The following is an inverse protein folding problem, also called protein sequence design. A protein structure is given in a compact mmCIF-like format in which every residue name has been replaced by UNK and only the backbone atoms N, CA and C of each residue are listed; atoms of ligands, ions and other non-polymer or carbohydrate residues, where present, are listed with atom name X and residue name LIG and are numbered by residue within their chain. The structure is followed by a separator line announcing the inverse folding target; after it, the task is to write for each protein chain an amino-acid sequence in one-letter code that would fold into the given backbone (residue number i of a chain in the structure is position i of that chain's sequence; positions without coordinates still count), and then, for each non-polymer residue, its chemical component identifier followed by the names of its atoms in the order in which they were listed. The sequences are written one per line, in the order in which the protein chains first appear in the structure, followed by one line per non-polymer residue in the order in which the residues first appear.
data_IF_865586849540
#
_entry.id   IF_865586849540
#
_cell.length_a   1.000
_cell.length_b   1.000
_cell.length_c   1.000
_cell.angle_alpha   90.00
_cell.angle_beta   90.00
_cell.angle_gamma   90.00
#
_symmetry.space_group_name_H-M   'P 1'
#
loop_
_entity.id
_entity.type
_entity.pdbx_description
1 polymer ?
#
# COMPACT_ATOMS: atom_id res chain seq x y z
N UNK A 1 51.25 -21.88 -0.44
CA UNK A 1 50.41 -21.60 0.98
C UNK A 1 49.48 -20.42 0.35
N UNK A 2 49.45 -20.08 -0.92
CA UNK A 2 48.37 -19.91 -1.22
C UNK A 2 47.23 -19.03 -1.03
N UNK A 3 47.44 -17.65 -1.56
CA UNK A 3 46.81 -16.70 -1.67
C UNK A 3 45.21 -17.11 -2.75
N UNK A 4 44.93 -17.79 -3.33
CA UNK A 4 44.04 -18.15 -4.21
C UNK A 4 43.16 -19.46 -3.22
N UNK A 5 43.43 -20.05 -2.12
CA UNK A 5 42.30 -20.85 -1.53
C UNK A 5 41.92 -19.81 -0.69
N UNK A 6 42.43 -18.62 -0.17
CA UNK A 6 41.72 -17.96 0.94
C UNK A 6 40.29 -16.90 -0.32
N UNK A 7 40.44 -16.88 -1.27
CA UNK A 7 39.69 -16.33 -2.29
C UNK A 7 38.84 -16.90 -2.77
N UNK A 8 38.88 -18.67 -2.57
CA UNK A 8 38.08 -19.10 -2.93
C UNK A 8 37.45 -19.63 -1.84
N UNK A 9 37.38 -19.92 -0.81
CA UNK A 9 36.47 -19.91 0.86
C UNK A 9 36.00 -18.78 1.10
N UNK A 10 36.70 -17.36 1.06
CA UNK A 10 35.53 -16.51 0.51
C UNK A 10 33.72 -16.25 -0.31
N UNK A 11 34.19 -16.51 -1.05
CA UNK A 11 33.71 -16.84 -1.96
C UNK A 11 32.48 -17.82 -1.85
N UNK A 12 32.83 -19.19 -1.07
CA UNK A 12 32.16 -19.98 -0.87
C UNK A 12 31.21 -19.54 0.42
N UNK A 13 31.88 -18.72 1.13
CA UNK A 13 30.87 -17.99 2.89
C UNK A 13 29.78 -17.08 2.19
N UNK A 14 30.51 -16.05 1.08
CA UNK A 14 29.10 -15.53 0.56
C UNK A 14 27.90 -16.15 -0.22
N UNK A 15 28.34 -16.92 -1.33
CA UNK A 15 27.45 -17.53 -1.68
C UNK A 15 26.58 -18.81 -1.09
N UNK A 16 27.01 -18.80 0.46
CA UNK A 16 26.00 -19.35 1.10
C UNK A 16 25.24 -18.52 2.04
N UNK A 17 25.42 -17.39 2.44
CA UNK A 17 24.63 -16.39 2.59
C UNK A 17 23.72 -15.91 1.74
N UNK A 18 23.90 -15.52 0.31
CA UNK A 18 22.74 -15.79 -0.20
C UNK A 18 21.40 -16.86 -1.08
N UNK A 19 21.99 -17.90 -0.13
CA UNK A 19 20.65 -19.03 0.09
C UNK A 19 20.01 -19.21 1.05
N UNK A 20 20.20 -18.36 1.83
CA UNK A 20 19.49 -18.31 3.27
C UNK A 20 18.03 -16.99 3.37
N UNK A 21 17.66 -17.34 2.34
CA UNK A 21 16.82 -15.59 2.22
C UNK A 21 15.35 -15.93 1.58
N UNK A 22 14.74 -17.23 1.36
CA UNK A 22 13.22 -17.38 1.61
C UNK A 22 13.10 -19.10 2.13
N UNK A 23 13.33 -19.84 3.40
CA UNK A 23 12.59 -20.71 3.72
C UNK A 23 11.12 -20.20 4.22
N UNK A 24 10.77 -20.83 2.75
CA UNK A 24 8.99 -21.27 2.83
C UNK A 24 9.16 -22.49 3.64
N UNK A 25 8.40 -22.09 4.90
CA UNK A 25 8.15 -23.13 6.03
C UNK A 25 7.22 -23.95 5.49
N UNK A 26 7.05 -25.65 5.66
CA UNK A 26 7.28 -26.51 5.66
C UNK A 26 5.15 -26.70 5.37
N UNK A 27 4.89 -27.55 4.14
CA UNK A 27 3.46 -27.86 4.23
C UNK A 27 3.16 -28.69 4.86
N UNK A 28 2.11 -27.95 5.96
CA UNK A 28 0.98 -29.11 7.04
C UNK A 28 0.04 -28.61 6.91
N UNK A 29 -0.67 -29.82 5.65
CA UNK A 29 -2.35 -30.51 5.83
C UNK A 29 -3.25 -29.83 5.66
N UNK A 30 -3.46 -28.54 5.57
CA UNK A 30 -4.56 -27.65 5.62
C UNK A 30 -4.49 -26.58 4.24
N UNK A 31 -3.75 -26.57 3.31
CA UNK A 31 -3.35 -25.98 2.49
C UNK A 31 -3.68 -24.33 1.74
N UNK A 32 -4.00 -23.77 2.35
CA UNK A 32 -4.03 -22.06 1.64
C UNK A 32 -3.75 -20.77 3.23
N UNK A 33 -3.08 -21.52 4.20
CA UNK A 33 -2.59 -20.44 4.19
C UNK A 33 -1.25 -19.42 4.46
N UNK A 34 -1.06 -18.85 4.31
CA UNK A 34 0.05 -18.19 3.88
C UNK A 34 0.86 -16.92 5.20
N UNK A 35 2.15 -17.24 5.62
CA UNK A 35 2.61 -16.16 6.66
C UNK A 35 3.62 -15.38 5.91
N UNK A 36 3.46 -14.01 6.19
CA UNK A 36 4.26 -13.03 5.14
C UNK A 36 4.83 -11.69 6.17
N UNK A 37 5.73 -11.31 6.13
CA UNK A 37 6.49 -10.22 6.92
C UNK A 37 6.63 -9.73 6.23
N UNK A 38 6.33 -7.85 6.51
CA UNK A 38 6.35 -6.59 5.88
C UNK A 38 6.55 -5.62 6.75
N UNK A 39 7.44 -4.61 5.97
CA UNK A 39 8.01 -3.60 6.77
C UNK A 39 6.94 -2.12 6.45
N UNK A 40 6.95 -1.17 7.11
CA UNK A 40 6.46 -0.38 6.48
C UNK A 40 6.39 1.15 7.47
N UNK A 41 6.65 2.26 6.77
CA UNK A 41 7.78 3.90 7.31
C UNK A 41 6.65 4.30 7.16
N UNK A 42 6.33 5.45 8.25
CA UNK A 42 5.51 6.84 7.84
C UNK A 42 6.52 7.95 8.69
N UNK A 43 6.77 8.88 7.92
CA UNK A 43 7.27 10.24 8.42
C UNK A 43 6.77 11.33 9.55
N UNK A 44 7.34 11.79 10.65
CA UNK A 44 6.72 12.34 11.22
C UNK A 44 7.37 13.52 11.22
N UNK A 45 6.55 14.17 11.45
CA UNK A 45 6.71 16.22 11.71
C UNK A 45 6.93 16.21 12.79
N UNK A 46 6.91 18.05 13.09
CA UNK A 46 6.93 18.43 14.36
C UNK A 46 5.15 19.08 14.77
N UNK A 47 4.55 18.74 14.78
CA UNK A 47 2.94 18.47 14.78
C UNK A 47 2.43 17.73 14.74
N UNK A 48 2.33 16.76 14.03
CA UNK A 48 2.07 15.34 13.59
C UNK A 48 1.87 14.65 14.90
N UNK A 49 0.79 13.73 14.69
CA UNK A 49 0.24 12.68 16.00
C UNK A 49 1.19 11.47 15.74
N UNK A 50 2.01 11.48 16.41
CA UNK A 50 2.62 9.98 17.01
C UNK A 50 1.86 8.58 17.12
N UNK A 51 0.43 9.03 17.71
CA UNK A 51 -0.63 7.78 17.51
C UNK A 51 -0.51 7.22 15.72
N UNK A 52 -0.99 8.25 15.29
CA UNK A 52 -1.57 8.49 13.67
C UNK A 52 -0.12 8.00 12.87
N UNK A 53 0.51 8.43 13.27
CA UNK A 53 2.30 7.87 12.53
C UNK A 53 2.14 6.44 12.70
N UNK A 54 2.03 5.88 13.82
CA UNK A 54 2.25 4.74 14.32
C UNK A 54 1.42 4.01 13.30
N UNK A 55 -0.29 4.07 13.36
CA UNK A 55 -1.19 3.27 12.68
C UNK A 55 -0.95 3.66 11.10
N UNK A 56 -0.60 4.75 10.40
CA UNK A 56 -0.34 4.79 9.17
C UNK A 56 1.14 3.72 8.50
N UNK A 57 1.94 4.12 9.43
CA UNK A 57 3.18 2.96 9.17
C UNK A 57 2.72 1.00 9.19
N UNK A 58 1.99 0.93 9.96
CA UNK A 58 1.38 -0.56 10.30
C UNK A 58 0.27 -0.69 9.22
N UNK A 59 -0.41 0.61 8.81
CA UNK A 59 -1.26 0.39 7.25
C UNK A 59 -0.51 0.09 6.11
N UNK A 60 0.98 0.80 6.20
CA UNK A 60 1.76 0.65 4.69
C UNK A 60 2.21 -0.82 5.19
N UNK A 61 2.97 -1.29 6.10
CA UNK A 61 3.42 -2.40 6.15
C UNK A 61 2.07 -3.32 5.59
N UNK A 62 0.69 -3.82 6.29
CA UNK A 62 -0.07 -4.26 5.98
C UNK A 62 -0.70 -4.20 4.61
N UNK A 63 -0.73 -3.21 4.02
CA UNK A 63 -0.70 -3.10 2.61
C UNK A 63 0.36 -3.85 1.77
N UNK A 64 1.11 -3.48 1.70
CA UNK A 64 2.09 -4.44 1.14
C UNK A 64 2.00 -5.67 1.32
N UNK A 65 1.72 -6.64 2.75
CA UNK A 65 1.88 -8.10 2.93
C UNK A 65 0.56 -8.16 1.28
N UNK A 66 -0.31 -7.76 2.05
CA UNK A 66 -1.75 -7.40 1.15
C UNK A 66 -1.58 -7.98 -0.14
N UNK A 67 -0.76 -7.10 -0.88
CA UNK A 67 -0.58 -7.12 -2.67
C UNK A 67 0.42 -8.30 -2.72
N UNK A 68 1.26 -8.86 -1.76
CA UNK A 68 2.22 -10.08 -1.67
C UNK A 68 1.28 -11.22 -1.96
N UNK A 69 0.43 -11.52 -0.63
CA UNK A 69 -0.62 -12.09 -0.24
C UNK A 69 -1.54 -12.64 -1.73
N UNK A 70 -2.20 -10.93 -2.31
CA UNK A 70 -3.12 -11.51 -3.20
C UNK A 70 -2.51 -11.54 -4.70
N UNK A 71 -0.85 -11.69 -5.14
CA UNK A 71 0.13 -11.87 -6.03
C UNK A 71 -0.13 -13.38 -5.87
N UNK A 72 0.15 -13.55 -4.59
CA UNK A 72 0.66 -15.28 -4.48
C UNK A 72 -0.80 -16.20 -4.88
N UNK A 73 -2.19 -15.65 -3.96
CA UNK A 73 -3.38 -16.42 -4.42
C UNK A 73 -4.10 -16.69 -5.98
N UNK A 74 -3.74 -15.36 -6.23
CA UNK A 74 -4.37 -14.96 -8.02
C UNK A 74 -3.31 -15.84 -8.38
N UNK A 75 -2.05 -16.34 -8.64
CA UNK A 75 -1.49 -17.34 -9.34
C UNK A 75 -1.82 -18.50 -8.94
N UNK A 76 -2.56 -18.82 -7.99
CA UNK A 76 -2.42 -19.76 -7.20
C UNK A 76 -4.34 -20.42 -7.97
N UNK A 77 -4.67 -19.34 -8.32
CA UNK A 77 -6.35 -19.70 -9.19
C UNK A 77 -6.74 -19.71 -7.47
N UNK A 78 -6.74 -19.28 -6.61
CA UNK A 78 -7.60 -19.21 -5.43
C UNK A 78 -8.23 -18.13 -4.94
N UNK A 79 -8.47 -16.70 -5.64
CA UNK A 79 -8.62 -15.84 -5.56
C UNK A 79 -8.85 -15.07 -6.95
N UNK A 80 -10.05 -14.50 -7.52
CA UNK A 80 -10.71 -14.00 -8.61
C UNK A 80 -9.51 -12.57 -8.96
N UNK A 81 -9.36 -12.41 -10.36
CA UNK A 81 -8.43 -10.88 -10.26
C UNK A 81 -9.50 -10.04 -9.84
N UNK A 82 -9.58 -9.41 -8.79
CA UNK A 82 -10.21 -8.21 -8.68
C UNK A 82 -10.21 -6.67 -9.61
N UNK A 83 -10.28 -7.24 -10.81
CA UNK A 83 -9.80 -6.47 -11.80
C UNK A 83 -10.12 -4.85 -11.24
N UNK A 84 -11.25 -4.23 -11.03
CA UNK A 84 -11.35 -2.64 -11.18
C UNK A 84 -11.68 -2.44 -9.71
N UNK A 85 -11.77 -3.40 -8.75
CA UNK A 85 -11.93 -3.16 -7.01
C UNK A 85 -11.13 -3.09 -6.41
N UNK A 86 -9.93 -3.94 -6.84
CA UNK A 86 -8.39 -4.32 -6.38
C UNK A 86 -8.17 -3.29 -5.20
N UNK A 87 -7.87 -2.10 -5.39
CA UNK A 87 -7.42 -1.04 -4.64
C UNK A 87 -8.26 -0.90 -3.16
N UNK A 88 -9.80 -1.00 -3.56
CA UNK A 88 -10.89 -1.08 -2.35
C UNK A 88 -10.81 -2.00 -1.47
N UNK A 89 -10.66 -3.43 -2.01
CA UNK A 89 -10.52 -4.49 -1.54
C UNK A 89 -8.82 -4.55 -0.21
N UNK A 90 -7.86 -4.51 -1.53
CA UNK A 90 -7.18 -4.66 -0.34
C UNK A 90 -6.57 -3.43 0.49
N UNK A 91 -7.42 -2.44 0.53
CA UNK A 91 -7.37 -0.93 1.32
C UNK A 91 -8.33 -1.29 2.12
N UNK A 92 -9.67 -2.45 2.74
CA UNK A 92 -10.15 -2.78 3.34
C UNK A 92 -9.55 -4.00 4.11
N UNK A 93 -8.71 -4.53 3.84
CA UNK A 93 -7.81 -6.05 3.86
C UNK A 93 -6.99 -5.52 5.10
N UNK A 94 -6.51 -4.57 4.58
CA UNK A 94 -5.27 -4.64 5.61
C UNK A 94 -5.68 -3.19 6.66
N UNK A 95 -7.00 -2.83 6.66
CA UNK A 95 -7.46 -2.34 7.72
C UNK A 95 -7.96 -3.36 8.69
N UNK A 96 -8.41 -4.56 8.35
CA UNK A 96 -9.09 -5.69 8.88
C UNK A 96 -8.00 -6.45 9.57
N UNK A 97 -7.22 -6.73 8.48
CA UNK A 97 -6.37 -8.12 8.76
C UNK A 97 -5.45 -7.90 10.45
N UNK A 98 -5.15 -8.80 11.11
CA UNK A 98 -4.44 -9.07 12.31
C UNK A 98 -3.07 -8.85 12.15
N UNK A 99 -2.40 -8.38 12.84
CA UNK A 99 -0.76 -8.14 12.98
C UNK A 99 0.06 -8.59 14.02
N UNK A 100 1.35 -9.30 13.88
CA UNK A 100 1.87 -9.47 15.39
C UNK A 100 2.66 -8.72 14.58
N UNK A 101 3.46 -8.07 15.64
CA UNK A 101 4.01 -6.72 15.29
C UNK A 101 5.86 -7.41 15.90
N UNK A 102 6.75 -7.22 14.98
CA UNK A 102 7.98 -8.03 15.62
C UNK A 102 9.04 -6.98 15.96
N UNK A 103 8.97 -5.60 15.03
CA UNK A 103 10.04 -4.75 15.39
C UNK A 103 9.09 -3.47 15.14
N UNK A 104 9.30 -2.30 16.15
CA UNK A 104 9.08 -1.40 15.56
C UNK A 104 10.57 -0.12 16.28
N UNK A 105 11.08 0.25 15.48
CA UNK A 105 11.86 1.75 15.72
C UNK A 105 11.81 3.16 15.34
N UNK A 106 11.96 4.27 15.80
CA UNK A 106 12.03 5.29 15.80
C UNK A 106 13.60 5.98 15.31
N UNK A 107 13.13 6.51 14.13
CA UNK A 107 14.94 7.15 13.61
C UNK A 107 14.76 8.55 13.81
N UNK A 108 15.22 9.39 13.92
CA UNK A 108 15.80 11.34 13.40
C UNK A 108 16.54 11.15 12.70
N UNK A 109 16.57 12.45 11.79
CA UNK A 109 17.31 12.94 11.01
C UNK A 109 16.66 14.27 11.06
N UNK A 110 17.68 15.20 11.47
CA UNK A 110 17.16 16.38 11.24
C UNK A 110 15.99 16.72 11.71
N UNK A 111 14.59 17.78 11.96
CA UNK A 111 13.58 17.78 12.47
C UNK A 111 12.39 17.05 11.70
N UNK A 112 12.95 15.84 10.94
CA UNK A 112 11.90 14.72 10.62
C UNK A 112 12.34 13.18 11.04
N UNK A 113 11.76 13.06 12.00
CA UNK A 113 11.83 11.50 12.26
C UNK A 113 10.47 10.86 11.61
N UNK A 114 10.89 9.45 11.46
CA UNK A 114 10.74 8.52 10.36
C UNK A 114 9.93 7.38 11.98
N UNK A 115 9.19 6.92 11.53
CA UNK A 115 8.71 5.58 12.03
C UNK A 115 8.63 4.23 11.05
N UNK A 116 9.44 3.35 11.90
CA UNK A 116 9.39 1.97 10.72
C UNK A 116 8.57 0.88 11.69
N UNK A 117 8.25 0.04 11.53
CA UNK A 117 7.39 -0.73 11.90
C UNK A 117 7.82 -2.36 11.18
N UNK A 118 8.16 -3.78 11.52
CA UNK A 118 8.07 -5.15 10.57
C UNK A 118 7.21 -6.06 11.56
N UNK A 119 6.25 -6.22 10.64
CA UNK A 119 4.86 -6.86 10.93
C UNK A 119 4.74 -8.35 10.58
N UNK A 120 4.05 -9.31 11.32
CA UNK A 120 3.95 -10.53 10.46
C UNK A 120 2.45 -10.71 10.72
N UNK A 121 1.73 -11.71 8.90
CA UNK A 121 0.66 -11.24 8.75
C UNK A 121 0.37 -12.80 8.23
N UNK A 122 -1.07 -13.42 8.81
CA UNK A 122 -0.91 -14.93 8.36
C UNK A 122 -2.30 -14.47 7.68
N UNK A 123 -2.35 -14.52 6.07
CA UNK A 123 -3.55 -14.88 5.12
C UNK A 123 -4.08 -16.05 4.96
N UNK A 124 -5.48 -16.07 4.50
CA UNK A 124 -6.27 -17.28 3.84
C UNK A 124 -6.88 -16.69 2.43
N UNK A 125 -7.39 -17.22 1.38
CA UNK A 125 -8.19 -17.16 0.56
C UNK A 125 -9.54 -15.86 1.00
N UNK A 126 -10.09 -16.87 2.24
CA UNK A 126 -11.21 -16.43 2.88
C UNK A 126 -11.20 -15.23 3.50
N UNK A 127 -9.98 -14.22 3.30
CA UNK A 127 -10.02 -12.96 4.31
C UNK A 127 -10.29 -12.26 3.12
N UNK A 128 -9.36 -12.58 1.58
CA UNK A 128 -9.88 -11.48 0.21
C UNK A 128 -11.93 -11.31 0.43
N UNK A 129 -12.16 -12.77 -0.05
CA UNK A 129 -13.28 -12.81 -0.16
C UNK A 129 -14.13 -11.82 1.10
N UNK A 130 -14.09 -12.32 2.36
CA UNK A 130 -14.42 -11.36 3.39
C UNK A 130 -14.38 -9.57 2.63
N UNK A 131 -12.95 -9.59 2.75
CA UNK A 131 -12.67 -8.11 2.32
C UNK A 131 -13.96 -7.13 0.86
N UNK A 132 -13.87 -8.54 -0.11
CA UNK A 132 -14.88 -7.98 -1.24
C UNK A 132 -16.50 -8.09 -0.47
N UNK A 133 -16.83 -9.14 0.03
CA UNK A 133 -18.37 -8.95 0.49
C UNK A 133 -18.28 -7.76 2.05
N UNK A 134 -17.40 -7.18 2.43
CA UNK A 134 -17.52 -6.05 3.52
C UNK A 134 -17.01 -4.70 2.14
N UNK A 135 -16.79 -4.70 1.50
CA UNK A 135 -16.53 -4.00 0.34
C UNK A 135 -18.08 -3.25 -0.51
N UNK A 136 -18.75 -4.88 -0.96
CA UNK A 136 -20.16 -4.45 -1.13
C UNK A 136 -21.07 -4.18 -0.19
N UNK A 137 -21.32 -4.17 0.81
CA UNK A 137 -21.80 -3.83 2.14
C UNK A 137 -21.51 -2.25 1.95
N UNK A 138 -20.26 -1.47 2.01
CA UNK A 138 -20.28 -0.68 1.91
C UNK A 138 -20.88 0.22 0.56
N UNK A 139 -20.75 -0.16 -0.18
CA UNK A 139 -20.97 0.75 -1.55
C UNK A 139 -22.53 0.42 -1.72
N UNK A 140 -23.07 -0.33 -0.60
CA UNK A 140 -24.90 -0.30 -1.17
C UNK A 140 -25.09 1.10 0.39
N UNK A 141 -24.08 0.76 1.28
CA UNK A 141 -24.90 1.97 2.30
C UNK A 141 -24.26 3.32 1.75
N UNK A 142 -23.41 3.20 1.24
CA UNK A 142 -23.24 4.71 -0.07
C UNK A 142 -24.24 5.17 -0.94
N UNK A 143 -24.50 4.03 -1.61
CA UNK A 143 -25.91 4.29 -2.48
C UNK A 143 -27.10 4.61 -2.01
N UNK A 144 -27.34 4.97 -1.16
CA UNK A 144 -28.32 4.79 -0.13
C UNK A 144 -28.24 6.40 0.67
N UNK A 145 -27.36 7.20 0.19
CA UNK A 145 -26.38 8.05 0.95
C UNK A 145 -27.49 9.28 0.13
N UNK A 146 -27.84 10.50 0.88
CA UNK A 146 -28.68 11.77 -0.05
C UNK A 146 -27.65 12.40 -0.49
N UNK A 147 -28.30 12.96 -1.95
CA UNK A 147 -27.23 13.45 -2.99
C UNK A 147 -26.24 14.43 -2.51
N UNK A 148 -26.31 15.70 -1.47
CA UNK A 148 -25.74 16.50 -0.88
C UNK A 148 -24.88 15.82 -0.14
N UNK A 149 -24.60 14.88 0.53
CA UNK A 149 -23.91 14.08 1.42
C UNK A 149 -22.66 13.48 0.19
N UNK A 150 -23.19 13.06 -0.93
CA UNK A 150 -21.82 13.02 -1.76
C UNK A 150 -21.16 13.80 -2.70
N UNK A 151 -21.37 15.26 -2.77
CA UNK A 151 -20.56 16.17 -3.01
C UNK A 151 -19.45 16.74 -2.31
N UNK A 152 -19.49 16.14 -1.13
CA UNK A 152 -18.42 16.50 0.01
C UNK A 152 -18.70 15.58 1.25
N UNK A 153 -18.07 14.01 1.07
CA UNK A 153 -18.18 12.88 1.96
C UNK A 153 -17.71 13.37 3.24
N UNK A 154 -17.97 13.14 4.38
CA UNK A 154 -17.63 13.52 5.35
C UNK A 154 -16.87 12.32 5.86
N UNK A 155 -16.00 12.70 6.68
CA UNK A 155 -14.47 11.63 6.80
C UNK A 155 -14.89 11.35 8.18
N UNK A 156 -15.00 10.04 8.86
CA UNK A 156 -15.17 9.47 9.78
C UNK A 156 -14.37 10.13 10.90
N UNK A 157 -14.22 10.06 12.48
CA UNK A 157 -13.17 10.43 13.14
C UNK A 157 -12.21 9.09 13.75
N UNK A 158 -12.60 7.99 12.94
CA UNK A 158 -12.03 6.65 13.76
C UNK A 158 -10.75 6.85 12.42
N UNK A 159 -10.07 5.94 13.01
CA UNK A 159 -8.59 6.30 12.26
C UNK A 159 -8.48 4.70 11.33
N UNK A 160 -8.92 4.81 10.13
CA UNK A 160 -9.09 3.60 9.43
C UNK A 160 -8.68 4.02 7.89
N UNK A 161 -7.55 4.21 7.99
CA UNK A 161 -6.78 4.54 6.33
C UNK A 161 -7.39 4.00 5.64
N UNK A 162 -7.57 2.10 5.64
CA UNK A 162 -7.90 1.28 4.62
C UNK A 162 -9.75 1.71 4.08
N UNK A 163 -10.28 1.76 5.35
CA UNK A 163 -11.96 2.03 4.84
C UNK A 163 -11.54 3.35 4.09
N UNK A 164 -11.31 4.58 4.47
CA UNK A 164 -11.50 5.81 3.85
C UNK A 164 -10.86 5.50 2.73
N UNK A 165 -9.63 5.30 2.59
CA UNK A 165 -8.52 5.07 0.60
C UNK A 165 -9.80 4.16 0.14
N UNK A 166 -10.56 2.70 0.40
CA UNK A 166 -11.29 2.13 -0.66
C UNK A 166 -12.78 3.13 -0.65
N UNK A 167 -12.96 4.14 -0.05
CA UNK A 167 -14.37 4.84 -0.40
C UNK A 167 -13.62 5.96 -1.67
N UNK A 168 -12.69 6.32 -1.08
CA UNK A 168 -11.31 7.17 -2.60
C UNK A 168 -11.59 6.67 -3.57
N UNK A 169 -10.70 5.24 -3.50
CA UNK A 169 -10.93 4.52 -4.90
C UNK A 169 -12.41 4.13 -5.76
N UNK A 170 -13.22 4.16 -4.52
CA UNK A 170 -14.56 3.70 -5.41
C UNK A 170 -15.42 5.00 -6.08
N UNK A 171 -14.98 6.42 -5.29
CA UNK A 171 -15.13 7.39 -6.28
C UNK A 171 -14.39 7.56 -7.75
N UNK A 172 -13.36 6.93 -7.27
CA UNK A 172 -12.12 6.72 -8.89
C UNK A 172 -12.86 6.09 -9.60
N UNK A 173 -13.46 4.80 -9.70
CA UNK A 173 -13.83 4.05 -10.52
C UNK A 173 -15.12 3.93 -10.87
N UNK A 174 -16.25 5.10 -10.08
CA UNK A 174 -17.34 5.34 -10.74
C UNK A 174 -16.80 7.37 -11.32
N UNK A 175 -15.79 6.86 -11.78
CA UNK A 175 -15.83 8.36 -12.95
C UNK A 175 -15.86 9.60 -11.56
N UNK A 176 -15.85 9.82 -10.88
CA UNK A 176 -16.11 11.03 -9.90
C UNK A 176 -14.88 11.52 -9.42
N UNK A 177 -13.85 11.92 -10.46
CA UNK A 177 -12.82 12.41 -10.40
C UNK A 177 -12.08 13.52 -9.56
N UNK A 178 -13.23 14.53 -9.74
CA UNK A 178 -13.25 16.12 -8.82
C UNK A 178 -13.48 15.65 -7.45
N UNK A 179 -14.58 14.48 -7.22
CA UNK A 179 -14.86 14.62 -6.18
C UNK A 179 -14.53 13.81 -4.84
N UNK A 180 -13.57 12.89 -5.95
CA UNK A 180 -12.25 12.33 -5.50
C UNK A 180 -11.42 12.57 -5.12
N UNK A 181 -11.22 13.77 -5.37
CA UNK A 181 -9.46 14.53 -5.36
C UNK A 181 -10.27 15.49 -4.27
N UNK A 182 -11.24 16.07 -4.06
CA UNK A 182 -11.77 17.52 -2.31
C UNK A 182 -11.70 15.97 -1.96
N UNK A 183 -12.02 14.54 -1.81
CA UNK A 183 -12.41 13.81 -0.47
C UNK A 183 -10.71 13.35 0.09
N UNK A 184 -9.93 12.69 -0.82
CA UNK A 184 -8.37 12.78 -1.22
C UNK A 184 -7.57 13.82 -0.39
N UNK A 185 -8.04 15.46 -0.66
CA UNK A 185 -7.33 16.30 0.41
C UNK A 185 -7.63 16.85 1.66
N UNK A 186 -9.24 16.37 1.41
CA UNK A 186 -9.74 15.65 3.15
C UNK A 186 -8.77 15.12 4.16
N UNK A 187 -8.72 13.51 3.15
CA UNK A 187 -8.03 12.90 4.05
C UNK A 187 -6.39 12.86 4.47
N UNK A 188 -5.79 13.96 3.10
CA UNK A 188 -4.42 14.25 3.49
C UNK A 188 -4.07 14.85 5.15
N UNK A 189 -4.93 16.09 5.20
CA UNK A 189 -5.72 16.49 6.46
C UNK A 189 -5.46 15.54 7.45
N UNK A 190 -6.37 14.20 7.34
CA UNK A 190 -6.13 13.56 8.47
C UNK A 190 -5.21 12.64 8.68
N UNK A 191 -4.76 12.06 7.88
CA UNK A 191 -3.83 11.01 7.54
C UNK A 191 -2.36 12.19 6.81
N UNK A 192 -1.93 12.63 7.83
CA UNK A 192 -0.75 13.66 6.93
C UNK A 192 0.60 12.34 6.79
N UNK A 193 1.35 12.62 5.79
CA UNK A 193 2.33 11.64 5.10
C UNK A 193 1.96 10.33 4.66
N UNK A 194 0.31 10.43 4.09
CA UNK A 194 0.05 8.87 4.03
C UNK A 194 0.29 8.91 2.09
N UNK A 195 1.11 7.90 1.66
CA UNK A 195 1.71 8.25 0.04
C UNK A 195 0.75 7.54 -0.20
N UNK A 196 -0.09 6.40 -0.33
CA UNK A 196 -1.45 6.00 -1.35
C UNK A 196 -2.17 6.94 -1.60
N UNK A 197 -2.52 8.19 -0.51
CA UNK A 197 -3.51 9.31 -0.95
C UNK A 197 -3.34 10.28 -2.27
N UNK A 198 -1.65 10.38 -2.32
CA UNK A 198 -1.07 10.90 -3.25
C UNK A 198 -1.37 9.81 -4.73
N UNK A 199 -1.03 8.87 -4.43
CA UNK A 199 -1.32 7.76 -5.52
C UNK A 199 -2.37 7.70 -6.16
N UNK A 200 -3.47 7.58 -5.08
CA UNK A 200 -4.72 7.87 -6.03
C UNK A 200 -5.17 8.86 -6.38
N UNK A 201 -4.13 10.18 -6.11
CA UNK A 201 -4.86 11.94 -6.57
C UNK A 201 -4.00 11.72 -8.23
N UNK A 202 -3.46 11.13 -7.94
CA UNK A 202 -2.59 10.69 -9.63
C UNK A 202 -3.13 10.06 -10.76
N UNK A 203 -4.00 8.83 -9.88
CA UNK A 203 -4.89 8.39 -10.91
C UNK A 203 -5.87 9.49 -11.41
N UNK A 204 -6.67 9.83 -10.34
CA UNK A 204 -7.48 10.96 -10.70
C UNK A 204 -7.07 12.40 -11.86
N UNK A 205 -5.87 12.53 -11.85
CA UNK A 205 -5.23 13.56 -12.32
C UNK A 205 -5.42 13.10 -14.25
N UNK A 206 -4.36 11.55 -14.26
CA UNK A 206 -4.24 11.19 -14.92
C UNK A 206 -5.68 10.71 -15.88
N UNK A 207 -6.87 10.13 -15.47
CA UNK A 207 -8.06 10.42 -16.21
C UNK A 207 -9.12 11.60 -16.62
N UNK A 208 -8.68 12.45 -15.45
CA UNK A 208 -8.96 14.26 -15.57
C UNK A 208 -7.98 14.93 -17.08
N UNK A 209 -6.17 13.77 -17.76
CA UNK A 209 -5.51 14.55 -18.45
C UNK A 209 -4.31 15.95 -17.85
N UNK A 210 -4.81 15.82 -17.01
CA UNK A 210 -3.75 16.79 -16.26
C UNK A 210 -2.70 16.02 -15.50
N UNK A 211 -1.79 15.70 -16.65
CA UNK A 211 -0.62 15.34 -16.40
C UNK A 211 0.95 15.49 -15.58
N UNK A 212 1.05 17.24 -15.63
CA UNK A 212 1.86 17.83 -14.56
C UNK A 212 1.57 17.80 -13.21
N UNK A 213 0.03 17.71 -12.97
CA UNK A 213 -0.75 17.72 -11.74
C UNK A 213 -0.40 15.63 -11.46
N UNK A 214 -1.12 15.32 -12.31
CA UNK A 214 -0.23 13.64 -11.88
C UNK A 214 0.94 13.26 -11.48
N UNK A 215 2.03 13.61 -12.45
CA UNK A 215 3.65 14.17 -12.39
C UNK A 215 3.69 14.40 -10.44
N UNK A 216 3.06 15.36 -10.58
CA UNK A 216 3.66 16.00 -8.87
C UNK A 216 3.12 15.60 -7.61
N UNK A 217 1.64 15.01 -8.19
CA UNK A 217 1.24 13.47 -6.96
C UNK A 217 1.79 12.42 -7.06
N UNK A 218 2.84 11.69 -8.24
CA UNK A 218 3.59 10.31 -7.93
C UNK A 218 4.85 10.96 -7.02
N UNK A 219 5.41 12.04 -7.67
CA UNK A 219 6.95 12.39 -7.22
C UNK A 219 6.37 12.57 -5.35
N UNK A 220 5.19 13.02 -4.97
CA UNK A 220 5.11 12.84 -3.55
C UNK A 220 4.52 11.63 -2.79
N UNK A 221 4.25 11.13 -3.68
CA UNK A 221 3.73 9.58 -3.18
C UNK A 221 4.69 8.63 -3.25
N UNK A 222 6.27 8.83 -4.00
CA UNK A 222 7.41 8.43 -3.95
C UNK A 222 8.19 9.00 -3.19
N UNK A 223 8.43 10.06 -3.08
CA UNK A 223 9.02 10.92 -1.49
C UNK A 223 8.38 10.17 -0.04
N UNK A 224 7.19 9.64 -0.59
CA UNK A 224 6.51 9.35 0.86
C UNK A 224 6.65 7.76 0.99
N UNK A 225 7.83 6.53 0.00
CA UNK A 225 7.91 5.79 0.12
C UNK A 225 6.54 4.66 -0.77
N UNK A 226 6.05 5.18 -1.48
CA UNK A 226 4.95 4.34 -2.25
C UNK A 226 5.85 3.74 -3.21
N UNK A 227 6.05 2.31 -3.37
CA UNK A 227 6.97 1.88 -4.55
C UNK A 227 6.75 2.25 -5.87
N UNK A 228 4.98 1.56 -5.70
CA UNK A 228 3.96 1.57 -7.39
C UNK A 228 4.35 3.09 -7.96
N UNK A 229 4.31 4.12 -7.06
CA UNK A 229 4.36 5.47 -7.61
C UNK A 229 6.01 5.90 -8.00
N UNK A 230 6.90 5.34 -7.15
CA UNK A 230 8.51 5.29 -8.26
C UNK A 230 8.46 5.08 -8.92
N UNK A 231 8.33 3.38 -9.38
CA UNK A 231 8.12 2.58 -10.66
C UNK A 231 7.52 3.37 -11.93
N UNK A 232 6.21 3.90 -11.73
CA UNK A 232 5.64 4.44 -12.48
C UNK A 232 6.20 5.92 -13.22
N UNK A 233 7.13 6.40 -12.05
CA UNK A 233 7.61 7.88 -12.61
C UNK A 233 8.82 7.23 -13.20
N UNK A 234 9.69 6.73 -12.76
CA UNK A 234 10.53 5.46 -13.90
C UNK A 234 10.25 5.04 -15.46
N UNK A 235 9.32 4.54 -15.48
CA UNK A 235 8.83 4.33 -16.43
C UNK A 235 7.79 5.57 -17.41
N UNK A 236 7.42 6.44 -16.85
CA UNK A 236 7.16 7.47 -17.47
C UNK A 236 8.22 8.23 -18.43
N UNK A 237 9.61 8.40 -17.42
CA UNK A 237 10.65 8.99 -17.39
C UNK A 237 11.73 8.52 -18.70
N UNK A 238 11.17 6.56 -18.98
CA UNK A 238 12.17 5.63 -19.68
C UNK A 238 11.30 6.33 -21.36
N UNK A 239 9.76 6.65 -21.15
CA UNK A 239 9.18 7.09 -22.60
C UNK A 239 9.20 8.25 -23.18
N UNK A 240 9.28 9.24 -22.05
CA UNK A 240 10.05 10.44 -22.69
C UNK A 240 11.21 10.68 -23.10
N UNK A 241 12.44 9.62 -22.76
CA UNK A 241 13.72 9.60 -23.35
C UNK A 241 13.71 8.59 -24.75
N UNK A 242 12.70 8.26 -25.12
CA UNK A 242 12.40 7.70 -26.56
C UNK A 242 11.17 8.24 -27.27
N UNK A 243 11.41 9.70 -27.01
CA UNK A 243 10.00 10.05 -27.94
C UNK A 243 8.33 9.43 -27.93
N UNK A 244 8.23 8.54 -27.28
CA UNK A 244 7.21 7.83 -27.71
C UNK A 244 5.77 8.69 -26.57
N UNK A 245 4.89 9.27 -27.45
CA UNK A 245 4.20 10.31 -26.63
C UNK A 245 2.95 9.28 -25.79
N UNK A 246 2.55 10.39 -25.08
CA UNK A 246 1.59 9.37 -24.30
C UNK A 246 0.06 10.06 -24.96
#
# INVERSE_FOLDING_TARGET
MDWKMKIQTIIWVVLLMFLSGSGFSQDNGNNTTIELESEGVCLFKKGDSKQITKKLACFNAKKTAVELAGKYFKRKKLVEPYEHRKDEIYSILADEINEDIIKETWTSTGDISKYFVRIRVKFTPVDFIRAEILNLQYEKKEAKTALRKKMEPSIGKKIEPGHDLAHAYRLLRKAQWRVAIIYLDRLEMKYPNLGEIHLAKSIAYYAMHEIEAMKVSLEHACRLNTEEACDDLKKIKRLQEFNLDF
#
